data_IF_129627062704
#
_entry.id   IF_129627062704
#
_cell.length_a   1.000
_cell.length_b   1.000
_cell.length_c   1.000
_cell.angle_alpha   90.00
_cell.angle_beta   90.00
_cell.angle_gamma   90.00
#
_symmetry.space_group_name_H-M   'P 1'
#
loop_
_entity.id
_entity.type
_entity.pdbx_description
1 polymer ?
#
# COMPACT_ATOMS: atom_id res chain seq x y z
N UNK A 1 -6.99 35.48 -38.55
CA UNK A 1 -7.24 35.36 -36.76
C UNK A 1 -8.05 34.39 -36.38
N UNK A 2 -7.25 33.32 -35.86
CA UNK A 2 -8.32 32.28 -35.94
C UNK A 2 -7.75 32.01 -34.39
N UNK A 3 -9.06 31.56 -33.99
CA UNK A 3 -9.08 31.13 -32.55
C UNK A 3 -9.22 30.09 -32.48
N UNK A 4 -8.05 29.49 -32.30
CA UNK A 4 -8.19 27.64 -31.79
C UNK A 4 -8.88 27.75 -30.33
N UNK A 5 -9.60 27.16 -30.53
CA UNK A 5 -10.63 26.47 -29.78
C UNK A 5 -9.57 24.78 -29.69
N UNK A 6 -8.88 25.09 -28.21
CA UNK A 6 -8.44 24.09 -27.39
C UNK A 6 -9.26 23.53 -26.38
N UNK A 7 -10.40 22.42 -27.17
CA UNK A 7 -11.17 21.70 -26.32
C UNK A 7 -10.58 20.97 -25.43
N UNK A 8 -10.12 21.22 -24.12
CA UNK A 8 -10.15 20.72 -22.72
C UNK A 8 -10.81 19.26 -22.91
N UNK A 9 -10.53 18.11 -23.33
CA UNK A 9 -10.90 17.12 -22.85
C UNK A 9 -10.89 16.72 -21.77
N UNK A 10 -11.84 17.19 -20.70
CA UNK A 10 -11.86 16.62 -19.54
C UNK A 10 -11.65 15.27 -19.01
N UNK A 11 -10.83 14.66 -18.90
CA UNK A 11 -10.65 13.41 -18.56
C UNK A 11 -11.84 12.85 -17.41
N UNK A 12 -12.32 11.77 -18.47
CA UNK A 12 -13.60 11.40 -17.61
C UNK A 12 -12.88 10.39 -16.79
N UNK A 13 -13.65 10.57 -15.48
CA UNK A 13 -13.81 9.89 -13.85
C UNK A 13 -13.07 8.40 -14.14
N UNK A 14 -12.29 7.55 -14.12
CA UNK A 14 -12.84 6.16 -13.78
C UNK A 14 -13.88 5.78 -12.52
N UNK A 15 -14.67 5.33 -12.72
CA UNK A 15 -15.55 5.01 -11.43
C UNK A 15 -15.36 3.15 -11.18
N UNK A 16 -14.33 2.85 -11.99
CA UNK A 16 -14.77 1.83 -11.46
C UNK A 16 -13.17 1.19 -10.73
N UNK A 17 -12.42 2.13 -11.07
CA UNK A 17 -11.23 2.30 -10.17
C UNK A 17 -11.07 2.83 -8.48
N UNK A 18 -12.43 3.38 -8.75
CA UNK A 18 -12.84 4.26 -7.07
C UNK A 18 -13.87 3.42 -6.47
N UNK A 19 -14.37 2.37 -7.24
CA UNK A 19 -15.38 1.28 -6.90
C UNK A 19 -14.53 0.07 -6.22
N UNK A 20 -13.89 -0.18 -6.75
CA UNK A 20 -12.47 -1.40 -6.42
C UNK A 20 -11.59 -0.95 -4.68
N UNK A 21 -11.30 0.31 -5.06
CA UNK A 21 -10.68 0.93 -3.93
C UNK A 21 -11.63 0.63 -2.96
N UNK A 22 -12.97 1.46 -2.81
CA UNK A 22 -14.00 1.63 -1.89
C UNK A 22 -14.11 0.28 -0.97
N UNK A 23 -14.21 -1.18 -2.26
CA UNK A 23 -14.45 -2.45 -1.63
C UNK A 23 -13.29 -2.84 -0.86
N UNK A 24 -11.82 -2.25 -1.41
CA UNK A 24 -10.93 -3.19 -0.20
C UNK A 24 -10.46 -2.36 0.45
N UNK A 25 -11.03 -0.86 0.51
CA UNK A 25 -11.41 -0.41 1.60
C UNK A 25 -12.24 -0.87 3.23
N UNK A 26 -13.33 -0.89 2.54
CA UNK A 26 -14.36 -2.15 3.40
C UNK A 26 -13.88 -3.23 3.88
N UNK A 27 -13.52 -4.06 3.00
CA UNK A 27 -12.39 -5.16 3.63
C UNK A 27 -11.13 -4.88 4.57
N UNK A 28 -10.25 -4.13 3.98
CA UNK A 28 -9.73 -3.68 5.32
C UNK A 28 -10.44 -3.41 6.52
N UNK A 29 -11.66 -2.69 6.76
CA UNK A 29 -12.02 -1.96 8.19
C UNK A 29 -12.90 -3.45 8.53
N UNK A 30 -13.33 -4.34 7.79
CA UNK A 30 -13.86 -5.78 8.06
C UNK A 30 -12.68 -6.37 8.96
N UNK A 31 -11.73 -6.89 8.00
CA UNK A 31 -10.84 -7.70 8.57
C UNK A 31 -10.57 -7.08 10.15
N UNK A 32 -9.93 -5.68 10.62
CA UNK A 32 -9.65 -5.07 11.67
C UNK A 32 -10.61 -5.25 12.59
N UNK A 33 -12.26 -5.29 12.54
CA UNK A 33 -12.86 -5.05 12.99
C UNK A 33 -13.36 -7.25 13.77
N UNK A 34 -12.56 -8.11 12.54
CA UNK A 34 -12.58 -9.51 12.66
C UNK A 34 -11.88 -9.97 13.77
N UNK A 35 -10.69 -9.55 13.17
CA UNK A 35 -9.74 -9.46 14.09
C UNK A 35 -9.65 -8.85 16.30
N UNK A 36 -10.51 -8.06 16.08
CA UNK A 36 -10.96 -7.13 17.45
C UNK A 36 -11.61 -8.20 18.17
N UNK A 37 -12.58 -8.95 17.09
CA UNK A 37 -13.81 -10.02 18.17
C UNK A 37 -13.51 -11.21 17.81
N UNK A 38 -12.17 -11.51 17.41
CA UNK A 38 -11.71 -13.11 17.24
C UNK A 38 -12.53 -13.82 16.10
N UNK A 39 -13.33 -12.93 15.40
CA UNK A 39 -13.84 -14.05 13.98
C UNK A 39 -13.08 -14.29 12.80
N UNK A 40 -13.32 -15.63 12.91
CA UNK A 40 -12.90 -15.79 11.15
C UNK A 40 -13.68 -15.03 9.87
N UNK A 41 -12.41 -14.81 8.98
CA UNK A 41 -12.61 -13.99 8.24
C UNK A 41 -11.97 -14.13 7.20
N UNK A 42 -12.19 -15.05 6.31
CA UNK A 42 -12.05 -16.42 5.08
C UNK A 42 -11.19 -15.66 3.73
N UNK A 43 -11.93 -14.38 3.44
CA UNK A 43 -12.34 -13.54 2.61
C UNK A 43 -10.71 -12.56 2.62
N UNK A 44 -10.21 -12.80 3.99
CA UNK A 44 -9.15 -11.98 4.06
C UNK A 44 -7.62 -12.66 3.30
N UNK A 45 -8.29 -14.02 3.33
CA UNK A 45 -6.72 -14.73 2.81
C UNK A 45 -6.58 -14.47 1.23
N UNK A 46 -8.00 -14.32 0.35
CA UNK A 46 -7.75 -14.05 -0.75
C UNK A 46 -7.65 -12.60 -1.17
N UNK A 47 -8.31 -11.74 -0.51
CA UNK A 47 -7.83 -10.34 -0.80
C UNK A 47 -6.49 -9.23 -0.40
N UNK A 48 -5.38 -10.47 0.36
CA UNK A 48 -4.06 -9.77 0.61
C UNK A 48 -3.65 -8.63 -0.06
N UNK A 49 -3.74 -8.85 -1.46
CA UNK A 49 -3.25 -7.87 -2.70
C UNK A 49 -3.91 -6.44 -2.53
N UNK A 50 -5.07 -5.75 -1.11
CA UNK A 50 -5.52 -4.91 -1.09
C UNK A 50 -4.52 -3.41 -0.71
N UNK A 51 -3.63 -4.21 0.40
CA UNK A 51 -2.57 -2.92 0.36
C UNK A 51 -1.62 -3.07 -0.87
N UNK A 52 -1.11 -3.92 -1.59
CA UNK A 52 -0.23 -3.43 -2.82
C UNK A 52 -0.94 -2.94 -4.09
N UNK A 53 -2.26 -2.80 -3.90
CA UNK A 53 -3.36 -2.09 -5.07
C UNK A 53 -2.96 -0.77 -4.99
N UNK A 54 -3.19 -0.02 -3.54
CA UNK A 54 -3.14 1.00 -3.07
C UNK A 54 -1.83 2.09 -3.51
N UNK A 55 -0.37 1.10 -3.81
CA UNK A 55 0.69 1.58 -3.91
C UNK A 55 0.65 1.45 -5.44
N UNK A 56 -0.26 0.24 -6.06
CA UNK A 56 -0.17 0.19 -7.68
C UNK A 56 -0.87 1.68 -8.33
N UNK A 57 -2.20 1.21 -7.45
CA UNK A 57 -3.00 2.70 -8.30
C UNK A 57 -2.80 3.95 -7.86
N UNK A 58 -1.56 4.46 -6.59
CA UNK A 58 -0.47 5.51 -6.78
C UNK A 58 0.53 5.52 -8.03
N UNK A 59 1.12 4.22 -8.48
CA UNK A 59 1.91 4.59 -9.23
C UNK A 59 1.24 4.48 -10.43
N UNK A 60 -0.44 4.33 -10.85
CA UNK A 60 -1.23 4.77 -12.23
C UNK A 60 -1.41 6.41 -12.22
N UNK A 61 -1.38 6.92 -11.29
CA UNK A 61 -1.62 8.26 -11.08
C UNK A 61 -0.91 8.84 -11.15
N UNK A 62 0.62 8.52 -11.13
CA UNK A 62 1.80 9.59 -10.84
C UNK A 62 2.03 10.22 -12.45
N UNK A 63 2.14 11.38 -11.65
CA UNK A 63 2.61 12.36 -13.04
C UNK A 63 3.75 13.06 -12.67
N UNK A 64 4.71 12.87 -13.14
CA UNK A 64 6.61 13.66 -12.70
C UNK A 64 5.65 15.20 -12.37
N UNK A 65 6.65 15.74 -11.51
CA UNK A 65 6.54 17.15 -11.19
C UNK A 65 8.11 17.61 -10.16
N UNK A 66 7.90 18.60 -10.15
CA UNK A 66 8.85 19.55 -9.44
C UNK A 66 9.67 18.59 -7.88
N UNK A 67 10.53 18.30 -7.50
CA UNK A 67 10.83 18.25 -5.98
C UNK A 67 9.85 18.42 -5.33
N UNK A 68 9.98 20.21 -5.35
CA UNK A 68 9.40 21.00 -4.18
C UNK A 68 7.93 20.80 -4.55
N UNK A 69 7.47 21.25 -5.50
CA UNK A 69 5.96 20.93 -5.79
C UNK A 69 5.12 19.10 -5.64
N UNK A 70 6.12 18.62 -5.53
CA UNK A 70 5.34 17.26 -5.32
C UNK A 70 5.45 17.39 -3.53
N UNK A 71 6.54 17.67 -3.06
CA UNK A 71 6.36 17.41 -1.68
C UNK A 71 6.02 17.76 -0.86
N UNK A 72 5.29 19.41 -1.24
CA UNK A 72 4.37 20.11 -0.95
C UNK A 72 2.82 19.37 -0.96
N UNK A 73 2.37 18.74 -1.89
CA UNK A 73 1.61 18.61 -2.35
C UNK A 73 1.40 16.81 -1.52
N UNK A 74 2.06 16.22 -1.63
CA UNK A 74 2.01 15.26 -1.19
C UNK A 74 1.93 15.38 0.63
N UNK A 75 3.05 16.48 0.86
CA UNK A 75 2.82 16.46 2.73
C UNK A 75 1.40 16.79 2.97
N UNK A 76 0.96 17.67 2.36
CA UNK A 76 -0.77 18.20 2.50
C UNK A 76 -1.92 16.80 2.54
N UNK A 77 -1.63 16.08 1.45
CA UNK A 77 -2.51 15.03 1.19
C UNK A 77 -2.61 13.89 1.93
N UNK A 78 -0.70 13.75 2.57
CA UNK A 78 -0.41 11.90 3.32
C UNK A 78 -0.23 12.71 4.71
N UNK A 79 0.93 13.79 5.11
CA UNK A 79 1.28 13.87 6.34
C UNK A 79 0.46 14.48 6.83
N UNK A 80 -0.30 15.55 6.79
CA UNK A 80 -1.27 16.10 7.48
C UNK A 80 -2.16 15.07 7.78
N UNK A 81 -2.93 14.62 7.18
CA UNK A 81 -4.20 13.50 7.94
C UNK A 81 -3.81 12.28 8.80
N UNK A 82 -1.91 11.89 8.37
CA UNK A 82 -1.77 11.33 9.19
C UNK A 82 -1.19 11.28 10.47
N UNK A 83 -0.57 12.87 10.78
CA UNK A 83 -0.59 13.16 12.10
C UNK A 83 -1.78 13.38 12.60
N UNK A 84 -3.03 14.22 12.27
CA UNK A 84 -4.37 14.53 12.62
C UNK A 84 -4.89 13.21 13.29
N UNK A 85 -4.87 12.40 12.49
CA UNK A 85 -5.41 10.41 12.69
C UNK A 85 -4.48 10.08 13.48
N UNK A 86 -3.31 10.50 13.41
CA UNK A 86 -2.12 9.82 14.90
C UNK A 86 -2.87 10.77 16.01
N UNK A 87 -3.53 11.59 16.40
CA UNK A 87 -3.35 12.32 17.02
C UNK A 87 -4.79 11.99 17.86
N UNK A 88 -5.76 12.18 17.16
CA UNK A 88 -7.21 11.17 17.34
C UNK A 88 -7.14 9.26 17.84
N UNK A 89 -5.95 8.88 17.04
CA UNK A 89 -6.06 7.64 17.81
C UNK A 89 -5.01 7.92 19.17
N UNK A 90 -4.38 8.43 19.19
CA UNK A 90 -3.69 8.74 20.47
C UNK A 90 -4.88 8.40 21.71
N UNK A 91 -5.42 9.88 21.24
CA UNK A 91 -6.34 10.49 22.10
C UNK A 91 -7.72 9.33 22.68
N UNK A 92 -7.95 9.11 21.89
CA UNK A 92 -8.92 7.17 22.01
C UNK A 92 -8.00 6.33 22.51
N UNK A 93 -6.74 6.28 22.23
CA UNK A 93 -6.30 5.14 23.01
C UNK A 93 -6.00 5.86 24.45
N UNK A 94 -5.80 6.61 24.60
CA UNK A 94 -5.47 6.94 26.30
C UNK A 94 -6.90 7.51 27.23
N UNK A 95 -8.17 7.78 26.30
CA UNK A 95 -9.69 7.01 27.08
C UNK A 95 -9.63 6.00 27.46
N UNK A 96 -9.21 5.13 26.49
CA UNK A 96 -9.30 3.11 26.44
C UNK A 96 -8.43 2.90 27.75
N UNK A 97 -7.11 3.45 27.72
CA UNK A 97 -6.39 2.74 29.29
C UNK A 97 -6.88 3.55 30.57
N UNK A 98 -7.76 4.62 29.99
CA UNK A 98 -8.33 5.69 31.74
C UNK A 98 -9.22 4.51 32.13
N UNK A 99 -10.54 4.44 31.19
CA UNK A 99 -11.17 3.26 31.21
C UNK A 99 -10.94 1.92 31.96
N UNK A 100 -9.84 1.81 31.55
CA UNK A 100 -9.36 0.18 32.19
C UNK A 100 -8.82 0.33 33.53
N UNK A 101 -8.19 1.77 33.92
CA UNK A 101 -7.62 1.85 34.99
C UNK A 101 -6.05 1.52 35.01
N UNK A 102 -5.52 1.43 34.13
CA UNK A 102 -3.90 1.21 33.51
C UNK A 102 -3.44 2.06 34.54
N UNK A 103 -2.23 1.71 35.27
CA UNK A 103 -1.86 2.50 36.04
C UNK A 103 -0.09 2.86 35.35
N UNK A 104 -0.03 2.16 34.42
CA UNK A 104 1.51 2.12 33.65
C UNK A 104 1.71 3.54 32.60
N UNK A 105 2.56 4.65 32.81
CA UNK A 105 2.34 5.89 32.38
C UNK A 105 3.27 5.20 31.45
N UNK A 106 4.13 4.35 30.99
CA UNK A 106 4.34 4.22 29.42
C UNK A 106 3.46 3.80 28.53
N UNK A 107 2.58 3.38 28.58
CA UNK A 107 1.16 3.11 27.84
C UNK A 107 0.69 4.11 27.49
N UNK A 108 0.48 5.25 28.04
CA UNK A 108 -0.04 6.70 27.72
C UNK A 108 0.46 7.62 26.89
N UNK A 109 1.96 7.42 27.24
CA UNK A 109 2.90 8.43 26.41
C UNK A 109 2.84 7.78 24.93
N UNK A 110 3.02 6.52 24.62
CA UNK A 110 2.82 5.93 23.17
C UNK A 110 4.17 6.09 22.56
N UNK A 111 5.12 5.74 23.16
CA UNK A 111 6.62 5.35 22.92
C UNK A 111 7.06 5.95 21.34
N UNK A 112 7.98 7.17 21.40
CA UNK A 112 8.38 7.86 20.04
C UNK A 112 9.08 7.09 19.09
N UNK A 113 9.85 5.72 20.10
CA UNK A 113 10.21 4.40 19.01
C UNK A 113 9.27 3.51 18.64
N UNK A 114 7.66 3.60 19.27
CA UNK A 114 6.99 2.96 17.96
C UNK A 114 6.84 3.39 16.64
N UNK A 115 6.59 5.05 16.86
CA UNK A 115 6.80 5.21 15.50
C UNK A 115 8.04 5.30 14.34
N UNK A 116 9.19 4.94 15.16
CA UNK A 116 10.48 4.49 14.39
C UNK A 116 10.19 3.43 14.06
N UNK A 117 9.85 2.07 14.90
CA UNK A 117 9.94 1.21 14.37
C UNK A 117 8.87 0.04 13.81
N UNK A 118 7.79 0.79 13.44
CA UNK A 118 6.29 0.40 13.16
C UNK A 118 5.86 1.46 11.83
N UNK A 119 6.00 2.50 12.14
CA UNK A 119 5.69 3.59 10.91
C UNK A 119 4.46 4.44 11.47
N UNK A 120 3.88 4.23 12.76
CA UNK A 120 2.82 4.28 13.03
C UNK A 120 2.69 4.43 15.20
N UNK A 121 2.02 5.30 15.41
CA UNK A 121 1.77 5.62 16.68
C UNK A 121 0.46 4.45 17.04
N UNK A 122 0.67 4.03 19.01
CA UNK A 122 -0.32 3.57 19.64
C UNK A 122 -1.84 4.09 19.47
N UNK A 123 -2.38 3.27 18.90
CA UNK A 123 -3.82 3.28 18.72
C UNK A 123 -4.52 3.49 17.50
N UNK A 124 -3.39 3.76 16.40
CA UNK A 124 -3.68 3.56 14.98
C UNK A 124 -2.70 3.24 14.24
N UNK A 125 -2.86 1.82 13.96
CA UNK A 125 -2.02 0.77 13.00
C UNK A 125 -2.00 1.43 12.02
N UNK A 126 -3.29 1.24 11.09
CA UNK A 126 -3.66 0.89 9.70
C UNK A 126 -2.69 2.42 9.14
N UNK A 127 -2.51 3.48 10.11
CA UNK A 127 -1.89 4.92 9.39
C UNK A 127 -0.37 4.52 8.84
N UNK A 128 0.38 3.08 9.19
CA UNK A 128 1.57 3.20 8.42
C UNK A 128 1.56 3.26 7.07
N UNK A 129 0.85 2.81 6.57
CA UNK A 129 0.09 3.26 4.78
C UNK A 129 0.38 4.93 4.67
N UNK A 130 -0.12 5.52 4.78
CA UNK A 130 -0.45 7.10 4.69
C UNK A 130 1.58 7.75 4.60
N UNK A 131 2.01 7.43 5.38
CA UNK A 131 3.99 7.44 5.69
C UNK A 131 4.79 6.28 4.89
N UNK A 132 4.59 5.58 4.95
CA UNK A 132 5.05 4.81 3.51
C UNK A 132 4.52 5.07 2.01
N UNK A 133 3.51 5.45 1.94
CA UNK A 133 2.84 5.70 0.53
C UNK A 133 3.78 7.29 0.08
N UNK A 134 3.79 8.42 1.34
CA UNK A 134 4.16 9.42 0.89
C UNK A 134 5.77 9.85 0.30
N UNK A 135 6.82 8.58 1.50
CA UNK A 135 8.31 8.00 1.15
C UNK A 135 8.35 7.58 0.02
N UNK A 136 7.21 6.49 -0.56
CA UNK A 136 7.58 5.95 -2.13
C UNK A 136 7.13 6.92 -2.99
N UNK A 137 5.95 7.84 -3.07
CA UNK A 137 5.95 8.75 -3.73
C UNK A 137 6.81 9.80 -4.07
N UNK A 138 7.78 9.98 -3.00
CA UNK A 138 8.78 11.01 -3.33
C UNK A 138 9.94 10.23 -4.13
N UNK A 139 10.72 9.54 -3.36
CA UNK A 139 11.61 8.04 -3.58
C UNK A 139 11.21 8.03 -5.18
N UNK A 140 9.65 7.95 -5.78
CA UNK A 140 9.76 7.28 -7.26
C UNK A 140 9.89 9.11 -8.07
N UNK A 141 9.07 10.10 -7.85
CA UNK A 141 9.56 11.31 -8.30
C UNK A 141 10.76 11.56 -8.98
N UNK A 142 11.52 11.11 -7.69
CA UNK A 142 13.12 11.63 -7.79
C UNK A 142 14.45 10.63 -8.63
N UNK A 143 13.66 9.04 -9.05
CA UNK A 143 14.08 8.36 -9.52
C UNK A 143 14.08 7.99 -10.87
N UNK A 144 12.51 8.34 -10.94
CA UNK A 144 11.68 8.04 -12.71
C UNK A 144 12.19 8.96 -13.52
N UNK A 145 13.44 9.96 -13.44
CA UNK A 145 14.10 10.65 -14.47
C UNK A 145 15.36 10.31 -14.81
N UNK A 146 16.05 9.56 -14.21
CA UNK A 146 17.09 8.78 -14.06
C UNK A 146 16.96 7.69 -14.02
N UNK A 147 16.35 6.70 -14.05
CA UNK A 147 16.05 5.27 -13.70
C UNK A 147 14.81 5.11 -14.23
N UNK A 148 14.64 3.99 -15.58
CA UNK A 148 13.52 3.29 -16.15
C UNK A 148 12.69 3.07 -14.61
N UNK A 149 11.58 2.78 -14.80
CA UNK A 149 10.55 2.07 -13.66
C UNK A 149 10.93 0.71 -13.93
N UNK A 150 11.21 0.37 -14.39
CA UNK A 150 11.38 -1.57 -14.59
C UNK A 150 12.42 -1.52 -13.53
N UNK A 151 13.20 -0.73 -14.44
CA UNK A 151 14.82 -1.14 -12.99
C UNK A 151 14.24 -0.96 -12.11
N UNK A 152 13.73 0.15 -11.81
CA UNK A 152 13.61 0.44 -10.23
C UNK A 152 12.42 -0.43 -9.24
N UNK A 153 11.72 -0.87 -10.19
CA UNK A 153 10.91 -2.31 -9.79
C UNK A 153 11.69 -3.75 -9.57
N UNK A 154 12.46 -3.78 -10.30
CA UNK A 154 13.57 -5.03 -9.62
C UNK A 154 14.14 -4.80 -8.94
N UNK A 155 15.50 -3.69 -9.02
CA UNK A 155 15.96 -2.97 -7.53
C UNK A 155 14.84 -3.17 -6.36
N UNK A 156 14.04 -3.04 -6.57
CA UNK A 156 12.78 -3.12 -5.04
C UNK A 156 12.38 -3.97 -4.98
N UNK A 157 12.40 -5.04 -5.74
CA UNK A 157 11.85 -6.90 -5.37
C UNK A 157 13.04 -7.17 -4.85
N UNK A 158 14.05 -7.20 -5.64
CA UNK A 158 15.33 -7.46 -5.29
C UNK A 158 15.85 -7.40 -3.68
N UNK A 159 15.93 -6.16 -2.89
CA UNK A 159 15.90 -5.71 -1.54
C UNK A 159 15.10 -6.40 -1.04
N UNK A 160 13.79 -6.26 -1.37
CA UNK A 160 13.08 -6.49 -0.65
C UNK A 160 12.46 -8.20 -0.40
N UNK A 161 13.24 -9.19 -1.22
CA UNK A 161 13.88 -10.46 -1.04
C UNK A 161 14.67 -10.71 -0.07
N UNK A 162 15.80 -9.67 -0.42
CA UNK A 162 17.07 -9.97 0.83
C UNK A 162 16.85 -9.45 1.98
N UNK A 163 16.14 -8.09 2.24
CA UNK A 163 15.42 -8.08 3.30
C UNK A 163 14.84 -9.68 4.42
N UNK A 164 14.20 -10.06 3.36
CA UNK A 164 13.44 -11.07 4.12
C UNK A 164 14.44 -11.90 4.19
N UNK A 165 15.35 -12.70 3.13
CA UNK A 165 16.50 -13.71 3.93
C UNK A 165 17.34 -13.02 4.85
N UNK A 166 17.42 -12.02 4.90
CA UNK A 166 18.45 -11.65 6.68
C UNK A 166 17.50 -11.92 7.41
N UNK A 167 16.52 -12.36 7.60
CA UNK A 167 15.74 -12.40 8.33
C UNK A 167 15.27 -10.61 9.46
N UNK A 168 15.25 -9.98 8.13
CA UNK A 168 14.65 -7.87 9.17
C UNK A 168 13.58 -8.28 9.19
N UNK A 169 12.92 -7.97 10.40
CA UNK A 169 11.84 -8.02 10.61
C UNK A 169 11.47 -6.27 11.20
N UNK A 170 12.28 -5.44 10.93
CA UNK A 170 12.46 -4.00 12.15
C UNK A 170 13.32 -3.23 11.41
N UNK A 171 13.48 -1.96 11.17
CA UNK A 171 11.93 -0.91 11.18
C UNK A 171 11.16 -1.40 9.75
N UNK A 172 9.98 -1.55 10.55
CA UNK A 172 8.72 -1.84 9.82
C UNK A 172 8.63 -1.06 8.34
N UNK A 173 8.69 0.34 8.64
CA UNK A 173 8.55 1.05 7.42
C UNK A 173 9.94 1.18 6.48
N UNK A 174 11.07 0.91 6.49
CA UNK A 174 11.64 0.37 5.74
C UNK A 174 11.86 -0.91 4.71
N UNK A 175 10.97 -1.57 5.43
CA UNK A 175 10.59 -3.37 4.81
C UNK A 175 9.55 -3.01 3.89
N UNK A 176 8.14 -1.91 3.96
CA UNK A 176 7.37 -1.76 3.43
C UNK A 176 7.33 -0.41 2.34
N UNK A 177 8.08 0.03 2.84
CA UNK A 177 8.53 1.76 1.96
C UNK A 177 9.02 0.48 -0.10
N UNK A 178 9.93 -0.66 0.23
CA UNK A 178 10.74 -1.26 -0.72
C UNK A 178 9.49 -1.85 -1.37
N UNK A 179 8.96 -2.55 -0.50
CA UNK A 179 7.92 -3.34 -1.29
C UNK A 179 6.44 -2.73 -2.18
N UNK A 180 6.55 -1.15 -1.69
CA UNK A 180 5.38 -0.03 -1.89
C UNK A 180 5.80 0.01 -3.10
N UNK A 181 7.18 0.50 -3.06
CA UNK A 181 8.28 1.09 -4.54
C UNK A 181 7.96 0.33 -5.55
N UNK A 182 8.09 -1.11 -5.60
CA UNK A 182 7.75 -2.08 -6.17
C UNK A 182 6.60 -2.30 -6.94
N UNK A 183 5.25 -2.23 -6.46
CA UNK A 183 3.96 -1.69 -6.33
C UNK A 183 3.76 -0.65 -7.61
N UNK A 184 4.23 0.74 -6.72
CA UNK A 184 3.82 1.68 -7.64
C UNK A 184 4.64 1.96 -8.54
N UNK A 185 6.03 1.31 -8.62
CA UNK A 185 6.72 1.27 -10.22
C UNK A 185 5.92 0.26 -11.26
N UNK A 186 5.07 -0.83 -10.72
CA UNK A 186 4.71 -1.63 -11.74
C UNK A 186 3.34 -0.93 -12.02
N UNK A 187 2.79 -0.31 -11.13
CA UNK A 187 1.11 0.98 -11.42
C UNK A 187 1.75 1.55 -12.51
N UNK A 188 2.67 2.67 -12.07
CA UNK A 188 3.61 3.66 -12.92
C UNK A 188 3.81 3.34 -15.04
N UNK A 189 4.73 1.74 -15.05
CA UNK A 189 4.90 1.23 -16.19
C UNK A 189 3.72 0.69 -16.32
N UNK A 190 2.52 -0.17 -16.12
CA UNK A 190 1.50 -1.00 -16.55
C UNK A 190 0.29 0.31 -17.16
N UNK A 191 -0.02 1.31 -16.57
CA UNK A 191 -0.95 2.27 -16.89
C UNK A 191 -0.69 2.86 -18.63
N UNK A 192 0.46 2.41 -19.13
CA UNK A 192 0.88 2.36 -20.42
C UNK A 192 0.50 1.61 -21.47
N UNK A 193 0.42 0.60 -20.79
CA UNK A 193 0.07 -0.97 -21.42
C UNK A 193 -1.81 -1.17 -21.58
N UNK A 194 -1.77 -1.34 -23.01
CA UNK A 194 -2.81 -2.29 -23.29
C UNK A 194 -2.99 -3.71 -23.09
N UNK A 195 -3.76 -4.40 -22.20
CA UNK A 195 -4.33 -5.26 -21.99
C UNK A 195 -5.15 -6.43 -22.83
N UNK A 196 -4.70 -7.42 -22.75
CA UNK A 196 -5.63 -8.18 -24.08
C UNK A 196 -6.34 -9.09 -22.78
N UNK A 197 -7.21 -10.33 -23.42
CA UNK A 197 -8.43 -10.58 -22.76
C UNK A 197 -7.53 -11.83 -22.45
N UNK A 198 -6.33 -12.24 -23.27
CA UNK A 198 -5.60 -13.48 -23.05
C UNK A 198 -4.76 -13.36 -21.84
N UNK A 199 -4.35 -11.80 -21.49
CA UNK A 199 -3.40 -12.01 -20.63
C UNK A 199 -3.90 -11.55 -18.99
N UNK A 200 -5.38 -11.24 -19.89
CA UNK A 200 -6.17 -11.13 -18.59
C UNK A 200 -6.45 -12.11 -17.97
N UNK A 201 -6.98 -13.24 -18.88
CA UNK A 201 -7.23 -14.77 -18.19
C UNK A 201 -6.14 -15.43 -17.48
N UNK A 202 -4.65 -15.09 -18.14
CA UNK A 202 -3.37 -15.76 -17.50
C UNK A 202 -3.48 -15.41 -16.51
N UNK A 203 -3.71 -13.87 -15.95
CA UNK A 203 -3.38 -13.46 -14.66
C UNK A 203 -4.44 -13.92 -13.56
N UNK A 204 -5.99 -13.97 -14.23
CA UNK A 204 -6.94 -14.59 -13.12
C UNK A 204 -6.91 -15.96 -12.85
N UNK A 205 -6.25 -16.89 -13.91
CA UNK A 205 -6.07 -18.21 -13.30
C UNK A 205 -5.09 -18.57 -12.74
N UNK A 206 -3.92 -17.23 -12.83
CA UNK A 206 -2.45 -17.90 -11.83
C UNK A 206 -3.04 -17.00 -10.64
N UNK A 207 -3.79 -16.18 -10.53
CA UNK A 207 -4.62 -15.45 -8.79
C UNK A 207 -5.62 -16.54 -8.30
N UNK A 208 -5.97 -17.14 -8.95
CA UNK A 208 -6.74 -18.53 -8.71
C UNK A 208 -6.39 -19.33 -8.02
N UNK A 209 -5.57 -20.20 -9.04
CA UNK A 209 -4.52 -21.21 -9.32
C UNK A 209 -3.99 -21.28 -7.56
N UNK A 210 -3.32 -20.28 -7.51
CA UNK A 210 -2.49 -19.47 -5.95
C UNK A 210 -2.75 -19.35 -5.01
N UNK A 211 -4.42 -18.79 -4.71
CA UNK A 211 -5.30 -18.39 -4.05
C UNK A 211 -5.82 -20.13 -3.54
N UNK A 212 -5.82 -20.91 -3.88
CA UNK A 212 -6.48 -22.05 -3.53
C UNK A 212 -5.12 -23.19 -3.21
N UNK A 213 -4.23 -22.99 -3.89
CA UNK A 213 -2.95 -23.72 -3.38
C UNK A 213 -1.92 -23.74 -2.18
N UNK A 214 -1.76 -22.00 -2.43
CA UNK A 214 -1.22 -21.73 -1.27
C UNK A 214 -1.63 -20.79 -0.93
N UNK A 215 -2.51 -20.96 0.64
CA UNK A 215 -2.79 -19.86 1.59
C UNK A 215 -1.90 -19.55 1.97
N UNK A 216 -1.69 -17.77 1.39
CA UNK A 216 -0.22 -17.14 1.83
C UNK A 216 -1.35 -15.95 3.18
N UNK A 217 -0.53 -15.99 4.24
CA UNK A 217 -0.85 -15.08 4.89
C UNK A 217 0.42 -13.84 4.98
N UNK A 218 0.03 -12.80 4.73
CA UNK A 218 0.97 -11.83 4.72
C UNK A 218 1.17 -10.24 5.84
N UNK A 219 1.28 -10.14 6.54
CA UNK A 219 1.28 -8.68 6.74
C UNK A 219 2.46 -7.74 5.96
N UNK A 220 2.10 -6.85 5.29
CA UNK A 220 2.53 -6.13 4.39
C UNK A 220 3.25 -5.12 5.47
N UNK A 221 2.78 -4.68 6.25
CA UNK A 221 3.40 -3.86 7.27
C UNK A 221 5.09 -4.14 7.94
N UNK A 222 5.07 -5.53 8.87
CA UNK A 222 6.20 -5.89 9.21
C UNK A 222 7.24 -6.26 8.00
N UNK A 223 6.21 -6.54 6.64
CA UNK A 223 7.29 -7.48 5.45
C UNK A 223 7.61 -9.21 5.99
N UNK A 224 6.30 -9.93 6.83
CA UNK A 224 6.67 -10.80 7.16
C UNK A 224 5.63 -12.36 6.40
N UNK A 225 6.27 -13.23 5.84
CA UNK A 225 5.20 -13.89 5.30
C UNK A 225 5.66 -15.53 5.99
N UNK A 226 4.28 -15.82 6.12
CA UNK A 226 4.20 -16.74 6.96
C UNK A 226 4.14 -18.51 6.15
N UNK A 227 4.20 -18.34 4.42
CA UNK A 227 4.29 -19.73 4.08
C UNK A 227 6.15 -19.72 2.93
N UNK A 228 6.80 -19.16 3.47
CA UNK A 228 8.73 -18.89 3.03
C UNK A 228 8.62 -18.51 1.56
N UNK A 229 7.95 -18.36 0.81
CA UNK A 229 8.12 -18.34 -0.09
C UNK A 229 7.36 -16.85 -0.76
N UNK A 230 8.60 -16.07 -0.89
CA UNK A 230 8.47 -14.03 -0.88
C UNK A 230 8.16 -14.44 -2.19
N UNK A 231 8.76 -14.51 -3.60
CA UNK A 231 8.30 -14.49 -4.76
C UNK A 231 6.91 -15.23 -5.35
N UNK A 232 5.93 -15.96 -4.80
CA UNK A 232 4.66 -16.38 -4.88
C UNK A 232 3.96 -15.26 -4.43
N UNK A 233 4.18 -14.69 -3.71
CA UNK A 233 3.18 -13.35 -3.07
C UNK A 233 2.71 -12.25 -3.81
N UNK A 234 4.52 -12.18 -4.25
CA UNK A 234 4.75 -10.79 -5.54
C UNK A 234 3.83 -11.45 -7.01
N UNK A 235 4.33 -12.39 -7.15
CA UNK A 235 3.35 -13.09 -8.19
C UNK A 235 1.86 -13.01 -8.32
N UNK A 236 1.61 -13.64 -6.85
CA UNK A 236 -0.58 -13.51 -6.84
C UNK A 236 -0.44 -12.37 -6.77
N UNK A 237 0.33 -11.00 -5.60
CA UNK A 237 -0.68 -9.60 -6.03
C UNK A 237 -0.44 -9.04 -7.52
N UNK A 238 0.54 -9.16 -8.03
CA UNK A 238 0.56 -8.51 -9.19
C UNK A 238 -0.50 -8.92 -10.49
N UNK A 239 -0.76 -10.29 -10.08
CA UNK A 239 -1.69 -10.86 -11.00
C UNK A 239 -2.99 -10.63 -10.77
N UNK A 240 -3.46 -10.43 -9.38
CA UNK A 240 -4.50 -10.24 -8.94
C UNK A 240 -4.86 -8.44 -8.71
N UNK A 241 -4.00 -8.06 -8.90
CA UNK A 241 -4.51 -6.10 -9.21
C UNK A 241 -4.51 -5.85 -10.63
N UNK A 242 -3.55 -7.35 -11.41
CA UNK A 242 -3.77 -6.43 -13.10
C UNK A 242 -5.46 -7.08 -13.67
N UNK A 243 -5.77 -8.40 -13.30
CA UNK A 243 -6.81 -9.14 -13.66
C UNK A 243 -8.19 -8.17 -12.85
N UNK A 244 -7.90 -6.70 -11.41
CA UNK A 244 -9.08 -6.60 -11.56
C UNK A 244 -8.58 -4.72 -12.03
N UNK A 245 -7.77 -4.62 -12.42
CA UNK A 245 -7.63 -3.51 -13.33
C UNK A 245 -8.11 -3.72 -14.97
N UNK A 246 -8.34 -4.15 -15.68
CA UNK A 246 -8.83 -4.87 -16.62
C UNK A 246 -10.33 -4.87 -16.67
N UNK A 247 -11.35 -5.02 -15.83
CA UNK A 247 -12.44 -4.69 -15.04
C UNK A 247 -12.76 -3.34 -15.35
#
# INVERSE_FOLDING_TARGET
MQTSLTTQIKATRDYSLDWISGLLILHMIIGHIAGWVEMDYPVNNILFFFMPWFFFKGGMFHRHKEWKVELNKSFKRLIIPFIVFSIIGQAIWTIRLLCLHETDIVKYIGFPGTFILYGAFHGNAPLWFLFSLFIVRIAFNSFETKIKWFNIAIMSIALACLFNYMGLSRPYYLLNIVTGLFYYSIGYGLKQIQYNDRFFLICLCLTLLIAVTHPIYVDMRSNQFSSGCYPIWFIYCTAAIVSIDYT
#
